data_IF_315900738613
#
_entry.id   IF_315900738613
#
_cell.length_a   1.000
_cell.length_b   1.000
_cell.length_c   1.000
_cell.angle_alpha   90.00
_cell.angle_beta   90.00
_cell.angle_gamma   90.00
#
_symmetry.space_group_name_H-M   'P 1'
#
loop_
_entity.id
_entity.type
_entity.pdbx_description
1 polymer ?
#
# COMPACT_ATOMS: atom_id res chain seq x y z
N UNK A 1 -4.24 -8.08 16.93
CA UNK A 1 -3.34 -8.74 16.47
C UNK A 1 -2.89 -8.91 15.11
N UNK A 2 -3.40 -8.90 13.80
CA UNK A 2 -2.66 -9.14 12.47
C UNK A 2 -2.16 -7.91 12.48
N UNK A 3 -2.71 -6.35 12.29
CA UNK A 3 -2.02 -5.20 11.94
C UNK A 3 -1.36 -5.30 12.87
N UNK A 4 -1.10 -5.40 13.83
CA UNK A 4 -0.01 -4.94 15.19
C UNK A 4 1.07 -6.05 14.67
N UNK A 5 0.98 -7.34 14.71
CA UNK A 5 1.67 -8.38 14.05
C UNK A 5 2.87 -8.34 13.08
N UNK A 6 2.28 -6.89 12.22
CA UNK A 6 2.65 -6.93 10.73
C UNK A 6 2.70 -8.26 10.06
N UNK A 7 1.59 -9.21 10.13
CA UNK A 7 1.05 -10.11 9.38
C UNK A 7 0.02 -9.66 8.08
N UNK A 8 -0.08 -10.08 6.71
CA UNK A 8 -0.52 -9.46 5.75
C UNK A 8 -1.70 -10.42 5.45
N UNK A 9 -3.18 -10.29 4.99
CA UNK A 9 -4.16 -11.44 4.89
C UNK A 9 -4.73 -10.53 3.51
N UNK A 10 -4.73 -11.24 2.39
CA UNK A 10 -5.44 -10.73 1.31
C UNK A 10 -6.83 -11.53 1.46
N UNK A 11 -7.69 -10.36 1.06
CA UNK A 11 -9.05 -10.77 0.60
C UNK A 11 -9.78 -11.21 -0.22
N UNK A 12 -8.90 -11.87 -1.01
CA UNK A 12 -9.34 -12.59 -2.23
C UNK A 12 -8.60 -13.88 -2.24
N UNK A 13 -9.90 -14.93 -2.84
CA UNK A 13 -9.16 -16.20 -3.13
C UNK A 13 -8.40 -16.48 -3.47
N UNK A 14 -7.40 -17.21 -2.64
CA UNK A 14 -7.79 -18.28 -1.75
C UNK A 14 -7.94 -17.75 -0.20
N UNK A 15 -7.66 -16.56 -0.15
CA UNK A 15 -7.83 -16.18 1.31
C UNK A 15 -6.55 -16.21 1.51
N UNK A 16 -5.12 -15.67 1.46
CA UNK A 16 -4.27 -16.37 1.76
C UNK A 16 -3.60 -15.00 3.56
N UNK A 17 -2.97 -15.70 4.10
CA UNK A 17 -2.39 -15.57 5.29
C UNK A 17 -1.07 -15.49 5.28
N UNK A 18 0.26 -14.19 5.68
CA UNK A 18 1.49 -14.48 5.85
C UNK A 18 1.50 -13.74 6.61
N UNK A 19 2.62 -14.56 7.70
CA UNK A 19 2.96 -14.36 9.06
C UNK A 19 4.34 -12.63 8.31
N UNK A 20 4.77 -12.02 9.53
CA UNK A 20 5.87 -11.19 9.27
C UNK A 20 7.07 -11.52 8.26
N UNK A 21 7.68 -12.93 8.33
CA UNK A 21 8.58 -13.33 8.13
C UNK A 21 8.28 -13.67 6.62
N UNK A 22 7.33 -14.15 6.23
CA UNK A 22 6.85 -14.48 5.38
C UNK A 22 6.00 -13.90 4.34
N UNK A 23 5.95 -12.24 4.22
CA UNK A 23 5.09 -11.47 3.60
C UNK A 23 5.49 -11.09 2.02
N UNK A 24 4.64 -10.62 1.41
CA UNK A 24 4.54 -10.51 0.54
C UNK A 24 5.59 -8.66 0.31
N UNK A 25 6.65 -8.75 -0.20
CA UNK A 25 7.15 -7.18 -0.19
C UNK A 25 6.95 -6.58 -1.81
N UNK A 26 7.43 -5.55 -2.06
CA UNK A 26 7.22 -4.88 -2.67
C UNK A 26 8.46 -5.28 -3.29
N UNK A 27 8.43 -5.94 -4.77
CA UNK A 27 9.39 -5.84 -5.52
C UNK A 27 10.29 -4.61 -6.50
N UNK A 28 9.66 -3.76 -5.74
CA UNK A 28 10.25 -2.27 -6.39
C UNK A 28 11.66 -1.71 -5.39
N UNK A 29 12.88 -1.78 -5.98
CA UNK A 29 13.87 -1.03 -5.65
C UNK A 29 14.21 -0.05 -6.12
N UNK A 30 13.57 0.79 -5.14
CA UNK A 30 13.44 2.75 -5.28
C UNK A 30 13.65 2.96 -3.92
N UNK A 31 14.31 3.92 -3.71
CA UNK A 31 14.25 4.55 -2.14
C UNK A 31 13.90 5.80 -2.43
N UNK A 32 12.80 6.48 -1.65
CA UNK A 32 12.35 7.28 -1.28
C UNK A 32 13.79 8.53 -1.33
N UNK A 33 13.47 9.67 -1.65
CA UNK A 33 13.92 10.91 -1.80
C UNK A 33 14.00 11.61 -0.38
N UNK A 34 15.24 12.00 0.26
CA UNK A 34 15.20 12.77 1.92
C UNK A 34 13.63 13.82 1.55
N UNK A 35 13.41 13.47 2.54
CA UNK A 35 11.98 14.61 2.91
C UNK A 35 11.04 14.15 2.26
N UNK A 36 10.80 12.61 1.35
CA UNK A 36 9.74 12.45 1.15
C UNK A 36 8.28 12.37 1.84
N UNK A 37 7.34 13.16 1.59
CA UNK A 37 6.00 13.17 2.27
C UNK A 37 4.69 11.92 1.75
N UNK A 38 4.51 10.99 3.04
CA UNK A 38 3.44 10.89 1.96
C UNK A 38 2.15 12.34 1.90
N UNK A 39 1.28 11.49 0.57
CA UNK A 39 0.62 12.77 -0.22
C UNK A 39 -0.97 12.51 0.79
N UNK A 40 -0.96 11.81 1.65
CA UNK A 40 -2.20 11.94 2.45
C UNK A 40 -2.38 12.36 3.77
N UNK A 41 -1.63 12.21 4.28
CA UNK A 41 -1.05 12.71 5.86
C UNK A 41 -0.20 14.21 5.33
N UNK A 42 0.50 14.28 4.71
CA UNK A 42 1.81 15.25 4.91
C UNK A 42 2.50 15.06 5.71
N UNK A 43 2.89 13.69 6.42
CA UNK A 43 3.80 13.47 7.12
C UNK A 43 5.32 12.61 6.52
N UNK A 44 6.63 12.59 6.89
CA UNK A 44 7.58 11.93 6.21
C UNK A 44 7.47 10.89 6.69
N UNK A 45 7.43 9.33 4.92
CA UNK A 45 7.50 8.17 5.29
C UNK A 45 9.08 7.46 5.57
N UNK A 46 9.48 6.43 5.90
CA UNK A 46 10.25 5.83 6.03
C UNK A 46 11.19 5.98 5.03
N UNK A 47 12.66 5.69 5.15
CA UNK A 47 13.55 5.56 3.79
C UNK A 47 13.69 4.25 2.62
N UNK A 48 12.44 3.42 2.74
CA UNK A 48 12.81 2.30 1.95
C UNK A 48 11.02 2.10 2.41
N UNK A 49 11.06 0.57 1.43
CA UNK A 49 9.63 -0.25 1.40
C UNK A 49 9.81 -0.76 2.55
N UNK A 50 8.87 -0.92 3.40
CA UNK A 50 8.53 -1.45 4.51
C UNK A 50 7.33 -2.24 4.66
N UNK A 51 6.93 -3.02 6.11
CA UNK A 51 5.31 -2.76 6.47
C UNK A 51 4.52 -2.04 6.65
N UNK A 52 5.20 -0.98 6.70
CA UNK A 52 4.35 0.39 7.07
C UNK A 52 4.64 1.44 6.24
N UNK A 53 5.41 1.39 5.31
CA UNK A 53 5.67 2.12 4.48
C UNK A 53 5.47 1.57 2.61
N UNK A 54 4.60 2.11 1.93
CA UNK A 54 4.83 1.19 0.61
C UNK A 54 5.22 2.72 -0.49
N UNK A 55 5.04 1.99 -1.56
CA UNK A 55 5.20 3.24 -2.62
C UNK A 55 4.01 2.89 -4.13
N UNK A 56 3.77 3.85 -4.89
CA UNK A 56 3.03 3.44 -6.15
C UNK A 56 3.75 2.70 -7.24
N UNK A 57 3.30 1.29 -7.62
CA UNK A 57 4.30 0.54 -8.71
C UNK A 57 4.72 1.10 -9.90
N UNK A 58 3.42 2.31 -10.49
CA UNK A 58 3.18 2.87 -11.68
C UNK A 58 4.16 4.01 -11.63
N UNK A 59 4.08 4.94 -10.54
CA UNK A 59 4.54 6.24 -10.83
C UNK A 59 6.33 5.97 -10.04
N UNK A 60 6.17 5.28 -9.16
CA UNK A 60 7.37 5.17 -8.20
C UNK A 60 8.24 6.40 -7.42
N UNK A 61 7.41 7.72 -7.13
CA UNK A 61 6.85 8.74 -6.61
C UNK A 61 6.66 8.87 -5.44
N UNK A 62 5.40 8.63 -5.56
CA UNK A 62 4.18 8.44 -4.56
C UNK A 62 4.68 7.58 -3.33
N UNK A 63 4.62 7.52 -2.32
CA UNK A 63 5.17 6.90 -1.23
C UNK A 63 4.31 7.04 -0.05
N UNK A 64 3.94 6.08 0.64
CA UNK A 64 2.84 6.29 1.85
C UNK A 64 2.79 5.31 3.00
N UNK A 65 2.42 6.23 4.10
CA UNK A 65 1.95 4.79 5.20
C UNK A 65 0.78 3.81 5.14
N UNK A 66 1.58 2.94 4.97
CA UNK A 66 -0.29 1.39 4.81
C UNK A 66 -1.18 2.09 5.67
N UNK A 67 -0.93 2.74 6.63
CA UNK A 67 -2.48 3.24 7.47
C UNK A 67 -3.15 3.86 6.60
N UNK A 68 -2.39 5.11 5.72
CA UNK A 68 -3.13 5.82 5.49
C UNK A 68 -3.60 5.59 4.13
N UNK A 69 -2.75 5.05 2.97
CA UNK A 69 -3.53 3.91 2.40
C UNK A 69 -5.11 2.94 2.55
N UNK A 70 -4.63 2.31 3.48
CA UNK A 70 -5.82 1.53 4.00
C UNK A 70 -7.00 1.94 4.31
N UNK A 71 -6.81 3.73 4.62
CA UNK A 71 -7.96 4.82 5.20
C UNK A 71 -8.39 5.14 4.14
N UNK A 72 -7.40 5.45 2.64
CA UNK A 72 -8.19 5.87 1.76
C UNK A 72 -8.82 5.30 0.69
N UNK A 73 -8.23 3.91 0.62
CA UNK A 73 -9.00 2.24 0.38
C UNK A 73 -10.47 2.51 0.98
N UNK A 74 -10.76 2.13 2.24
CA UNK A 74 -12.26 2.46 2.37
C UNK A 74 -12.91 3.33 2.27
N UNK A 75 -12.50 4.63 2.21
CA UNK A 75 -13.09 5.98 1.62
C UNK A 75 -13.31 5.93 0.00
N UNK A 76 -12.32 5.40 -0.86
CA UNK A 76 -12.67 5.81 -2.06
C UNK A 76 -12.91 3.96 -2.69
N UNK A 77 -13.02 3.14 -2.16
CA UNK A 77 -13.29 1.51 -3.00
C UNK A 77 -12.82 1.31 -4.65
N UNK A 78 -13.61 -0.06 -4.18
CA UNK A 78 -12.41 -0.44 -6.00
C UNK A 78 -12.96 0.49 -7.05
N UNK A 79 -13.70 1.49 -7.21
CA UNK A 79 -13.90 2.01 -8.60
C UNK A 79 -13.13 3.24 -8.58
N UNK A 80 -12.74 3.86 -7.52
CA UNK A 80 -11.95 5.23 -7.10
C UNK A 80 -10.29 5.35 -6.39
N UNK A 81 -10.74 3.74 -6.23
CA UNK A 81 -9.12 3.44 -5.29
C UNK A 81 -8.08 3.78 -6.78
N UNK A 82 -7.13 4.73 -6.67
CA UNK A 82 -6.31 4.72 -7.72
C UNK A 82 -4.78 6.32 -6.69
N UNK A 83 -3.58 6.33 -7.52
CA UNK A 83 -2.52 6.61 -6.86
C UNK A 83 -3.03 8.14 -7.17
N UNK A 84 -2.70 8.63 -5.71
CA UNK A 84 -2.97 10.15 -5.83
C UNK A 84 -2.46 11.44 -6.95
N UNK A 85 -0.99 10.93 -6.72
CA UNK A 85 -0.28 11.32 -7.91
C UNK A 85 0.20 11.21 -8.93
N UNK A 86 -0.23 10.18 -9.86
CA UNK A 86 -0.20 9.70 -10.92
C UNK A 86 -1.32 8.84 -11.28
N UNK A 87 -2.69 9.13 -10.45
CA UNK A 87 -3.94 8.37 -10.93
C UNK A 87 -3.59 7.51 -11.92
N UNK A 88 -3.08 6.29 -11.97
CA UNK A 88 -3.50 4.83 -11.97
C UNK A 88 -3.66 4.57 -11.06
N UNK A 89 -5.03 3.54 -11.81
CA UNK A 89 -5.86 2.95 -10.43
C UNK A 89 -5.74 1.20 -11.07
N UNK A 90 -5.17 0.66 -11.74
CA UNK A 90 -4.53 -0.69 -12.58
C UNK A 90 -3.97 -1.33 -11.59
N UNK A 91 -2.20 -1.05 -12.24
CA UNK A 91 -1.41 -1.46 -11.53
C UNK A 91 -1.10 -1.06 -10.02
N UNK A 92 -1.73 0.08 -9.54
CA UNK A 92 -1.89 0.73 -7.86
C UNK A 92 -2.75 -0.42 -7.47
N UNK A 93 -4.04 -0.44 -7.87
CA UNK A 93 -4.72 -1.32 -7.06
C UNK A 93 -4.81 -2.60 -6.87
N UNK A 94 -4.14 -3.55 -8.12
CA UNK A 94 -3.70 -4.73 -7.95
C UNK A 94 -2.56 -4.81 -6.84
N UNK A 95 -1.66 -4.51 -6.96
CA UNK A 95 -0.50 -3.86 -6.23
C UNK A 95 -0.73 -4.21 -4.73
N UNK A 96 -1.38 -3.23 -4.06
CA UNK A 96 -1.93 -2.61 -2.85
C UNK A 96 -2.96 -3.77 -2.18
N UNK A 97 -3.55 -4.33 -3.23
CA UNK A 97 -4.31 -5.50 -2.87
C UNK A 97 -3.67 -6.60 -2.51
N UNK A 98 -2.28 -7.18 -3.07
CA UNK A 98 -1.76 -8.28 -3.31
C UNK A 98 -1.14 -8.11 -1.86
N UNK A 99 -0.71 -6.45 -1.49
CA UNK A 99 -0.19 -6.69 -0.29
C UNK A 99 -0.90 -6.37 1.01
N UNK A 100 -2.16 -6.43 0.98
CA UNK A 100 -3.34 -6.81 1.81
C UNK A 100 -3.76 -5.52 2.26
N UNK A 101 -3.73 -4.67 1.17
CA UNK A 101 -5.06 -3.84 1.63
C UNK A 101 -6.21 -3.68 1.35
N UNK A 102 -7.41 -3.40 1.71
CA UNK A 102 -8.17 -4.27 1.98
C UNK A 102 -8.60 -3.12 1.11
N UNK A 103 -9.94 -3.46 -0.26
CA UNK A 103 -10.47 -2.57 -0.98
C UNK A 103 -12.05 -3.11 -0.99
N UNK A 104 -13.17 -2.45 -0.56
CA UNK A 104 -14.19 -2.94 -0.33
C UNK A 104 -14.49 -2.45 -1.72
N UNK A 105 -15.88 -3.49 -2.80
CA UNK A 105 -16.37 -2.89 -3.70
C UNK A 105 -17.79 -2.64 -2.93
N UNK A 106 -17.83 -0.99 -3.50
CA UNK A 106 -19.18 0.23 -3.15
C UNK A 106 -19.46 1.12 -4.05
#
# INVERSE_FOLDING_TARGET
>A
CAKEGGCIHQYIIPYSSFCPVHCPEQDVQVTPEPGTDCPICMEPVEDRTTFRTMVCPACKRAWFHRGCIQGQAMRAGALFFQCPLCRDGEAFTVEMFALGIRIPFR
#
